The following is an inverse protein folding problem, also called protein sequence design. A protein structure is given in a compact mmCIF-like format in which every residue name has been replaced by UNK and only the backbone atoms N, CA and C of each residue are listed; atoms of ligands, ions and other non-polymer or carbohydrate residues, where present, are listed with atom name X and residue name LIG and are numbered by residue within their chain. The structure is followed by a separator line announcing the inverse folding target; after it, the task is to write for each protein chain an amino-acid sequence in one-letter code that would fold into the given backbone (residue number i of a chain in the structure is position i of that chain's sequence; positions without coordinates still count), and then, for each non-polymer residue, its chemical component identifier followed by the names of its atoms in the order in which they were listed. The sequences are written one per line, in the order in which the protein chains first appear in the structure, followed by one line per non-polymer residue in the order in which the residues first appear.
data_IF_924085015896
#
_entry.id   IF_924085015896
#
_cell.length_a   1.000
_cell.length_b   1.000
_cell.length_c   1.000
_cell.angle_alpha   90.00
_cell.angle_beta   90.00
_cell.angle_gamma   90.00
#
_symmetry.space_group_name_H-M   'P 1'
#
loop_
_entity.id
_entity.type
_entity.pdbx_description
1 polymer ?
#
# COMPACT_ATOMS: atom_id res chain seq x y z
N UNK A 1 19.99 4.91 -12.33
CA UNK A 1 18.72 4.70 -11.43
C UNK A 1 19.07 3.98 -10.38
N UNK A 2 20.55 3.27 -10.68
CA UNK A 2 20.48 2.31 -8.82
C UNK A 2 21.12 3.34 -7.82
N UNK A 3 21.69 4.41 -8.55
CA UNK A 3 22.16 5.23 -7.42
C UNK A 3 21.01 6.40 -7.04
N UNK A 4 19.74 6.66 -7.28
CA UNK A 4 18.87 7.53 -7.64
C UNK A 4 18.30 6.80 -6.43
N UNK A 5 17.61 5.52 -6.69
CA UNK A 5 17.13 4.40 -5.67
C UNK A 5 17.98 4.51 -4.41
N UNK A 6 19.32 3.89 -4.50
CA UNK A 6 19.39 3.96 -3.05
C UNK A 6 19.42 5.29 -2.35
N UNK A 7 19.45 6.28 -2.91
CA UNK A 7 19.26 7.98 -2.36
C UNK A 7 17.89 8.23 -1.71
N UNK A 8 17.07 7.75 -2.73
CA UNK A 8 15.58 8.02 -2.01
C UNK A 8 15.22 6.90 -1.57
N UNK A 9 15.64 5.42 -0.83
CA UNK A 9 15.26 4.77 0.20
C UNK A 9 16.15 5.44 1.17
N UNK A 10 17.33 5.90 0.90
CA UNK A 10 18.20 6.40 2.20
C UNK A 10 17.35 8.15 2.62
N UNK A 11 16.52 8.45 1.99
CA UNK A 11 15.99 9.52 2.59
C UNK A 11 14.81 9.57 2.94
N UNK A 12 13.80 8.97 2.54
CA UNK A 12 12.73 8.46 3.50
C UNK A 12 12.68 7.22 4.50
N UNK A 13 13.59 6.38 4.76
CA UNK A 13 13.83 5.44 5.50
C UNK A 13 13.18 5.59 7.03
N UNK A 14 13.28 6.85 7.73
CA UNK A 14 13.20 7.32 9.39
C UNK A 14 11.27 6.74 9.09
N UNK A 15 10.29 7.65 8.37
CA UNK A 15 9.20 7.09 8.82
C UNK A 15 8.79 6.39 8.83
N UNK A 16 9.04 5.25 7.93
CA UNK A 16 8.62 4.01 7.96
C UNK A 16 8.68 3.17 9.10
N UNK A 17 10.36 3.20 9.26
CA UNK A 17 10.98 2.04 10.44
C UNK A 17 10.21 2.51 11.66
N UNK A 18 9.99 3.88 11.57
CA UNK A 18 9.48 4.27 13.09
C UNK A 18 8.06 3.57 13.05
N UNK A 19 7.47 3.63 12.43
CA UNK A 19 5.91 2.56 12.11
C UNK A 19 5.78 1.52 12.09
N UNK A 20 7.05 0.84 11.59
CA UNK A 20 7.09 -0.68 12.20
C UNK A 20 7.67 -1.08 13.26
N UNK A 21 9.04 -0.48 13.74
CA UNK A 21 9.34 -0.82 15.50
C UNK A 21 8.12 -0.62 16.07
N UNK A 22 6.95 0.49 15.86
CA UNK A 22 5.56 0.72 16.92
C UNK A 22 5.33 -0.65 16.71
N UNK A 23 4.94 -1.44 15.16
CA UNK A 23 4.11 -2.02 15.30
C UNK A 23 4.85 -3.87 15.74
N UNK A 24 6.05 -3.95 16.01
CA UNK A 24 6.74 -5.01 16.21
C UNK A 24 6.65 -4.86 17.85
N UNK A 25 6.52 -3.76 18.52
CA UNK A 25 6.49 -3.55 19.81
C UNK A 25 5.46 -3.85 20.69
N UNK A 26 3.93 -3.50 19.47
CA UNK A 26 3.10 -3.94 20.21
C UNK A 26 2.84 -5.55 19.81
N UNK A 27 3.57 -5.81 18.86
CA UNK A 27 2.84 -7.54 18.60
C UNK A 27 4.07 -8.34 19.91
N UNK A 28 5.54 -7.78 20.50
CA UNK A 28 5.81 -8.35 21.56
C UNK A 28 5.19 -8.33 22.81
N UNK A 29 4.41 -6.71 23.32
CA UNK A 29 3.89 -6.60 24.33
C UNK A 29 2.69 -7.23 24.53
N UNK A 30 1.69 -7.72 23.50
CA UNK A 30 0.65 -8.08 23.34
C UNK A 30 0.32 -9.49 23.99
N UNK A 31 1.35 -10.52 23.50
CA UNK A 31 0.71 -11.79 24.17
C UNK A 31 0.60 -11.78 25.83
N UNK A 32 1.59 -10.98 26.73
CA UNK A 32 2.18 -10.51 27.60
C UNK A 32 0.74 -10.43 28.48
N UNK A 33 -0.54 -9.64 27.86
CA UNK A 33 -1.58 -9.10 28.33
C UNK A 33 -2.99 -10.13 27.91
N UNK A 34 -2.15 -11.38 27.17
CA UNK A 34 -3.76 -12.35 26.99
C UNK A 34 -4.20 -12.64 27.98
N UNK A 35 -3.41 -13.24 29.61
CA UNK A 35 -3.37 -14.18 30.55
C UNK A 35 -5.02 -12.80 31.37
N UNK A 36 -4.57 -11.67 31.16
CA UNK A 36 -5.43 -11.12 32.09
C UNK A 36 -6.97 -10.17 31.28
N UNK A 37 -6.91 -10.58 29.69
CA UNK A 37 -8.15 -10.33 28.89
C UNK A 37 -8.32 -11.53 28.38
N UNK A 38 -9.70 -12.16 29.22
CA UNK A 38 -9.97 -13.61 29.27
C UNK A 38 -10.84 -13.81 27.48
N UNK A 39 -10.67 -12.71 26.62
CA UNK A 39 -11.64 -12.90 25.43
C UNK A 39 -10.73 -12.82 24.03
N UNK A 40 -9.81 -13.91 24.07
CA UNK A 40 -9.25 -14.67 22.63
C UNK A 40 -9.82 -13.88 21.13
N UNK A 41 -10.51 -13.40 21.31
CA UNK A 41 -11.63 -12.60 19.89
C UNK A 41 -11.23 -11.60 20.07
N UNK A 42 -11.32 -10.62 21.21
CA UNK A 42 -10.51 -9.34 20.92
C UNK A 42 -9.49 -8.99 21.22
N UNK A 43 -8.20 -9.93 21.12
CA UNK A 43 -6.43 -10.10 20.61
C UNK A 43 -6.75 -9.86 19.20
N UNK A 44 -7.74 -10.95 18.56
CA UNK A 44 -7.56 -10.65 16.96
C UNK A 44 -8.02 -9.70 16.14
N UNK A 45 -9.07 -9.03 16.95
CA UNK A 45 -9.87 -7.80 16.31
C UNK A 45 -8.83 -6.90 16.59
N UNK A 46 -7.85 -6.71 17.41
CA UNK A 46 -7.10 -5.31 17.96
C UNK A 46 -5.82 -5.60 16.84
N UNK A 47 -5.73 -7.07 16.57
CA UNK A 47 -4.35 -6.91 15.77
C UNK A 47 -4.46 -6.76 14.04
N UNK A 48 -5.39 -7.37 14.11
CA UNK A 48 -5.93 -6.62 12.91
C UNK A 48 -6.61 -4.98 12.30
N UNK A 49 -7.13 -4.48 13.70
CA UNK A 49 -7.35 -2.98 13.32
C UNK A 49 -5.70 -2.30 13.88
N UNK A 50 -4.85 -3.07 14.17
CA UNK A 50 -3.54 -2.04 14.04
C UNK A 50 -2.41 -2.71 13.02
N UNK A 51 -2.80 -4.13 12.18
CA UNK A 51 -2.01 -4.34 10.84
C UNK A 51 -2.89 -3.17 9.58
N UNK A 52 -3.75 -2.97 9.72
CA UNK A 52 -4.58 -2.47 8.53
C UNK A 52 -3.65 -1.06 9.13
N UNK A 53 -3.74 -0.18 10.19
CA UNK A 53 -3.31 1.07 10.51
C UNK A 53 -2.07 1.13 9.91
N UNK A 54 -0.96 0.15 10.44
CA UNK A 54 0.22 0.30 10.29
C UNK A 54 0.92 0.50 8.36
N UNK A 55 -0.44 -0.76 7.41
CA UNK A 55 -0.17 -0.37 6.03
C UNK A 55 -1.03 1.00 5.60
N UNK A 56 -1.88 0.89 6.42
CA UNK A 56 -2.19 2.68 6.07
C UNK A 56 -1.09 3.67 6.20
N UNK A 57 -0.63 3.78 7.01
CA UNK A 57 0.14 4.84 7.85
C UNK A 57 1.41 4.60 6.24
N UNK A 58 1.85 3.26 6.43
CA UNK A 58 2.59 3.29 4.88
C UNK A 58 2.24 4.09 3.52
N UNK A 59 1.08 3.87 3.32
CA UNK A 59 0.64 4.28 2.11
C UNK A 59 0.87 5.98 2.33
N UNK A 60 0.45 6.59 3.52
CA UNK A 60 0.24 7.73 3.63
C UNK A 60 1.41 8.20 3.62
N UNK A 61 2.53 7.56 4.56
CA UNK A 61 4.03 8.18 3.99
C UNK A 61 4.54 8.00 2.55
N UNK A 62 3.99 6.82 1.55
CA UNK A 62 4.58 7.22 0.19
C UNK A 62 3.89 8.44 -0.65
N UNK A 63 2.71 8.92 -0.37
CA UNK A 63 2.05 9.72 -0.69
C UNK A 63 2.97 11.05 -0.05
N UNK A 64 2.63 11.26 1.08
CA UNK A 64 3.70 12.73 1.38
C UNK A 64 5.44 12.49 0.78
N UNK A 65 5.98 11.59 0.89
CA UNK A 65 7.32 11.47 0.74
C UNK A 65 7.49 11.87 -1.32
N UNK A 66 6.44 11.28 -1.93
CA UNK A 66 6.17 11.45 -3.00
C UNK A 66 5.91 13.22 -3.37
N UNK A 67 4.89 13.74 -2.53
CA UNK A 67 4.72 14.95 -2.05
C UNK A 67 5.64 16.26 -1.92
N UNK A 68 6.53 15.86 -1.15
CA UNK A 68 7.97 16.81 -0.72
C UNK A 68 8.76 16.54 -1.96
N UNK A 69 8.87 15.48 -2.20
CA UNK A 69 9.95 15.41 -3.44
C UNK A 69 9.83 16.29 -4.44
N UNK A 70 8.73 16.07 -4.66
CA UNK A 70 8.29 16.70 -6.61
C UNK A 70 7.88 17.99 -6.13
N UNK A 71 6.39 18.53 -5.53
CA UNK A 71 6.09 19.44 -5.12
C UNK A 71 6.16 20.87 -4.04
N UNK A 72 7.63 20.32 -3.21
CA UNK A 72 8.58 21.51 -2.46
C UNK A 72 9.41 22.07 -2.63
N UNK A 73 9.98 22.80 -2.69
CA UNK A 73 11.31 23.12 -2.76
C UNK A 73 12.50 22.27 -2.76
N UNK A 74 12.34 20.94 -2.46
CA UNK A 74 13.69 20.07 -2.53
C UNK A 74 13.17 19.34 -4.35
N UNK A 75 11.39 19.55 -4.75
CA UNK A 75 11.37 19.34 -5.71
C UNK A 75 11.93 20.03 -6.76
N UNK A 76 12.17 21.52 -6.89
CA UNK A 76 12.99 22.00 -7.90
C UNK A 76 13.90 21.97 -8.14
N UNK A 77 14.94 21.15 -7.36
CA UNK A 77 16.45 20.57 -7.41
C UNK A 77 16.26 18.92 -8.07
N UNK A 78 15.09 18.52 -7.87
CA UNK A 78 14.99 16.90 -8.37
C UNK A 78 14.74 17.26 -9.88
N UNK A 79 14.34 18.33 -10.41
CA UNK A 79 14.05 18.76 -11.79
C UNK A 79 14.84 19.33 -12.55
N UNK A 80 15.62 20.07 -12.01
CA UNK A 80 16.74 20.59 -12.77
C UNK A 80 18.21 19.61 -12.97
N UNK A 81 17.68 18.44 -12.07
CA UNK A 81 18.78 17.11 -12.42
C UNK A 81 18.68 16.87 -14.07
N UNK A 82 19.73 16.85 -14.38
CA UNK A 82 19.41 15.93 -16.32
C UNK A 82 19.19 14.69 -16.33
N UNK A 83 18.09 14.33 -15.65
CA UNK A 83 17.43 13.21 -15.44
C UNK A 83 15.91 13.05 -16.06
N UNK A 84 15.99 12.46 -16.85
CA UNK A 84 14.00 12.09 -17.68
C UNK A 84 13.22 12.14 -16.50
N UNK A 85 12.22 12.65 -16.65
CA UNK A 85 10.89 12.81 -15.61
C UNK A 85 10.40 11.39 -15.44
N UNK A 86 10.54 10.49 -16.34
CA UNK A 86 10.18 8.76 -16.70
C UNK A 86 10.92 8.44 -15.50
N UNK A 87 12.16 8.46 -15.39
CA UNK A 87 12.98 7.95 -14.76
C UNK A 87 12.63 7.94 -13.07
N UNK A 88 12.60 9.65 -12.93
CA UNK A 88 12.41 9.66 -11.66
C UNK A 88 11.36 9.14 -11.05
N UNK A 89 10.19 9.52 -11.47
CA UNK A 89 8.64 8.78 -11.14
C UNK A 89 8.77 7.63 -11.01
N UNK A 90 9.78 6.30 -12.11
CA UNK A 90 9.83 5.08 -12.40
C UNK A 90 10.77 4.96 -10.56
N UNK A 91 11.62 5.36 -10.37
CA UNK A 91 12.89 5.21 -9.32
C UNK A 91 11.31 5.08 -7.51
N UNK A 92 10.51 6.46 -7.96
CA UNK A 92 9.63 6.77 -6.76
C UNK A 92 8.99 5.48 -6.68
N UNK A 93 8.21 5.20 -7.70
CA UNK A 93 7.06 3.32 -7.67
C UNK A 93 7.92 3.02 -7.24
N UNK A 94 9.49 2.16 -7.89
CA UNK A 94 9.82 1.09 -7.24
C UNK A 94 10.12 1.40 -5.70
N UNK A 95 10.68 2.54 -5.27
CA UNK A 95 11.02 2.92 -3.57
C UNK A 95 9.47 2.35 -2.94
N UNK A 96 8.42 2.93 -3.28
CA UNK A 96 7.66 2.83 -2.79
C UNK A 96 7.09 1.31 -2.59
N UNK A 97 6.91 0.50 -3.81
CA UNK A 97 6.60 -1.15 -3.65
C UNK A 97 7.50 -1.54 -3.02
N UNK A 98 9.11 -1.23 -3.08
CA UNK A 98 9.95 -2.08 -2.12
C UNK A 98 9.41 -1.64 -0.62
N UNK A 99 9.08 -0.10 -0.10
CA UNK A 99 8.80 0.35 1.18
C UNK A 99 7.46 -0.65 1.71
N UNK A 100 6.63 -0.98 1.25
CA UNK A 100 5.21 -1.90 1.25
C UNK A 100 5.24 -2.96 0.97
N UNK A 101 6.14 -3.99 0.27
CA UNK A 101 6.56 -5.24 0.30
C UNK A 101 7.40 -5.34 1.93
N UNK A 102 8.00 -4.52 2.51
CA UNK A 102 8.83 -4.73 3.97
C UNK A 102 7.71 -4.78 4.78
N UNK A 103 6.44 -3.79 4.64
CA UNK A 103 5.59 -3.61 5.39
C UNK A 103 4.96 -4.69 5.56
N UNK A 104 4.31 -5.25 4.37
CA UNK A 104 3.62 -6.66 4.28
C UNK A 104 4.57 -7.70 4.72
N UNK A 105 5.34 -8.09 4.49
CA UNK A 105 6.33 -8.94 5.22
C UNK A 105 6.29 -8.90 6.69
N UNK A 106 6.69 -8.08 7.03
CA UNK A 106 6.31 -7.56 9.04
C UNK A 106 5.35 -7.40 9.78
N UNK A 107 4.02 -7.42 8.89
CA UNK A 107 2.86 -7.57 9.41
C UNK A 107 2.25 -9.53 9.46
N UNK A 108 2.81 -9.50 8.32
CA UNK A 108 2.38 -11.44 8.04
C UNK A 108 3.69 -11.72 9.23
N UNK A 109 4.33 -11.59 9.56
CA UNK A 109 6.11 -12.26 10.29
C UNK A 109 4.84 -11.89 11.68
N UNK A 110 4.81 -10.77 12.34
CA UNK A 110 3.94 -9.98 13.51
C UNK A 110 2.70 -10.83 13.92
N UNK A 111 1.53 -11.19 12.65
CA UNK A 111 0.57 -11.73 12.58
C UNK A 111 0.54 -13.50 13.08
N UNK A 112 1.47 -13.89 12.20
CA UNK A 112 1.99 -15.05 12.64
C UNK A 112 2.62 -15.83 14.16
N UNK A 113 3.36 -14.73 14.37
CA UNK A 113 4.07 -14.75 15.85
C UNK A 113 2.50 -14.65 16.92
N UNK A 114 1.78 -13.71 16.90
CA UNK A 114 0.64 -13.61 17.63
C UNK A 114 -0.32 -14.63 17.73
N UNK A 115 -0.82 -15.34 16.18
CA UNK A 115 -1.14 -16.17 16.51
C UNK A 115 -1.09 -17.34 17.03
N UNK A 116 0.33 -17.96 16.67
CA UNK A 116 1.26 -18.93 17.51
C UNK A 116 0.97 -18.91 19.28
N UNK A 117 1.18 -17.51 19.57
CA UNK A 117 1.36 -17.44 20.75
C UNK A 117 -0.01 -17.72 21.59
N UNK A 118 -0.92 -16.77 20.77
CA UNK A 118 -2.54 -17.17 21.00
C UNK A 118 -2.58 -18.68 21.08
N UNK A 119 -2.43 -19.14 19.73
CA UNK A 119 -2.55 -20.55 19.82
C UNK A 119 -2.08 -21.79 20.85
N UNK A 120 -0.52 -21.26 21.09
CA UNK A 120 -0.24 -22.06 22.48
C UNK A 120 -1.05 -21.96 23.44
N UNK A 121 -1.39 -20.45 24.55
CA UNK A 121 -1.50 -20.29 25.27
C UNK A 121 -3.53 -21.02 25.61
N UNK A 122 -3.91 -21.28 24.40
CA UNK A 122 -4.99 -21.73 24.30
C UNK A 122 -5.19 -22.93 24.50
N UNK A 123 -4.71 -24.08 23.87
CA UNK A 123 -4.32 -25.09 24.36
C UNK A 123 -3.69 -25.84 25.36
N UNK A 124 -3.06 -25.01 26.25
CA UNK A 124 -2.50 -24.86 27.25
C UNK A 124 -3.86 -25.22 28.53
N UNK A 125 -4.58 -23.90 27.99
CA UNK A 125 -5.41 -23.50 28.91
C UNK A 125 -6.92 -24.56 28.59
N UNK A 126 -6.71 -25.57 27.65
CA UNK A 126 -7.99 -26.34 26.63
C UNK A 126 -7.78 -27.67 26.18
N UNK A 127 -6.91 -28.47 27.20
CA UNK A 127 -6.75 -29.77 26.64
C UNK A 127 -7.81 -30.74 26.20
N UNK A 128 -9.13 -30.15 26.65
CA UNK A 128 -10.38 -31.13 27.10
C UNK A 128 -10.84 -30.87 25.37
N UNK A 129 -10.67 -29.71 24.52
CA UNK A 129 -11.61 -29.27 23.20
C UNK A 129 -10.69 -29.79 21.84
N UNK A 130 -9.99 -31.12 21.85
CA UNK A 130 -9.75 -30.97 20.62
C UNK A 130 -10.71 -31.93 19.53
N UNK A 131 -11.79 -30.72 19.37
CA UNK A 131 -12.77 -30.70 17.93
C UNK A 131 -13.02 -30.00 17.01
N UNK A 132 -12.29 -30.27 15.61
CA UNK A 132 -12.20 -29.23 14.79
C UNK A 132 -10.97 -28.74 14.75
N UNK A 133 -10.17 -29.46 14.22
CA UNK A 133 -8.89 -28.79 13.46
C UNK A 133 -9.13 -28.35 11.80
N UNK A 134 -9.17 -27.28 11.34
CA UNK A 134 -9.84 -26.54 10.33
C UNK A 134 -8.47 -27.60 8.96
N UNK A 135 -9.25 -28.77 8.37
CA UNK A 135 -9.16 -29.01 7.29
C UNK A 135 -7.95 -28.17 6.18
N UNK A 136 -6.76 -28.52 6.18
CA UNK A 136 -5.55 -27.67 5.33
C UNK A 136 -6.35 -28.36 4.11
N UNK A 137 -7.44 -27.44 3.53
CA UNK A 137 -7.91 -27.16 2.14
C UNK A 137 -6.70 -26.87 1.08
N UNK A 138 -6.10 -27.90 0.20
CA UNK A 138 -5.04 -28.09 -0.70
C UNK A 138 -5.44 -26.58 -1.36
N UNK A 139 -4.74 -25.46 -1.35
CA UNK A 139 -4.67 -24.40 -1.62
C UNK A 139 -4.21 -24.50 -3.24
N UNK A 140 -4.63 -24.38 -4.36
CA UNK A 140 -4.22 -24.80 -5.33
C UNK A 140 -3.11 -23.61 -5.98
N UNK A 141 -1.80 -23.82 -6.23
CA UNK A 141 -1.02 -23.08 -6.34
C UNK A 141 -1.46 -21.65 -7.25
N UNK A 142 -1.83 -22.54 -8.26
CA UNK A 142 -2.12 -21.61 -9.73
C UNK A 142 -3.33 -20.47 -9.09
N UNK A 143 -3.97 -20.48 -7.73
CA UNK A 143 -5.18 -19.62 -8.08
C UNK A 143 -3.90 -18.68 -6.87
N UNK A 144 -3.51 -19.23 -6.14
CA UNK A 144 -2.48 -18.48 -5.22
C UNK A 144 -1.38 -17.35 -5.91
N UNK A 145 -0.69 -17.81 -7.06
CA UNK A 145 0.24 -17.33 -7.67
C UNK A 145 -0.78 -15.89 -8.84
N UNK A 146 -1.77 -16.34 -9.34
CA UNK A 146 -2.98 -15.22 -9.59
C UNK A 146 -3.54 -14.38 -8.83
N UNK A 147 -3.28 -14.71 -7.66
CA UNK A 147 -3.99 -13.72 -6.46
C UNK A 147 -2.70 -12.49 -5.94
N UNK A 148 -1.65 -12.90 -5.75
CA UNK A 148 -0.48 -12.73 -5.72
C UNK A 148 0.43 -11.47 -6.85
N UNK A 149 0.20 -11.87 -8.07
CA UNK A 149 0.28 -11.02 -9.16
C UNK A 149 -1.13 -9.98 -9.62
N UNK A 150 -2.10 -10.13 -9.14
CA UNK A 150 -3.09 -9.23 -8.96
C UNK A 150 -2.70 -8.23 -8.02
N UNK A 151 -2.83 -9.03 -6.72
CA UNK A 151 -2.46 -7.90 -5.45
C UNK A 151 -1.25 -6.74 -6.11
N UNK A 152 -0.50 -7.53 -6.28
CA UNK A 152 0.50 -6.79 -6.88
C UNK A 152 0.69 -5.17 -8.07
N UNK A 153 -0.28 -5.70 -9.15
CA UNK A 153 -0.61 -4.69 -10.24
C UNK A 153 -1.73 -3.93 -9.43
N UNK A 154 -2.34 -4.37 -8.40
CA UNK A 154 -3.71 -3.35 -7.84
C UNK A 154 -2.79 -2.78 -6.39
N UNK A 155 -2.00 -2.66 -6.05
CA UNK A 155 -1.30 -1.71 -5.43
C UNK A 155 -0.27 -0.71 -5.98
N UNK A 156 0.16 -1.31 -7.48
CA UNK A 156 0.68 -0.45 -8.40
C UNK A 156 -0.17 0.40 -8.87
N UNK A 157 -1.49 0.40 -9.63
CA UNK A 157 -2.39 1.09 -9.69
C UNK A 157 -2.25 1.70 -9.06
N UNK A 158 -2.99 1.56 -7.31
CA UNK A 158 -3.45 2.11 -6.31
C UNK A 158 -2.32 4.00 -5.93
N UNK A 159 -0.79 3.41 -5.79
CA UNK A 159 0.12 3.97 -5.63
C UNK A 159 0.06 5.37 -7.13
N UNK A 160 -0.43 4.79 -8.29
CA UNK A 160 -0.27 5.55 -9.27
C UNK A 160 -0.98 6.35 -9.49
N UNK A 161 -2.66 6.05 -9.04
CA UNK A 161 -3.67 7.28 -8.91
C UNK A 161 -3.22 7.81 -7.82
N UNK A 162 -2.94 8.07 -6.77
CA UNK A 162 -2.27 8.56 -5.72
C UNK A 162 -0.78 9.72 -6.54
N UNK A 163 -0.58 9.34 -7.38
CA UNK A 163 0.94 10.26 -7.67
C UNK A 163 -0.30 11.03 -9.14
N UNK A 164 -0.76 10.05 -9.83
CA UNK A 164 -1.83 10.83 -10.74
C UNK A 164 -2.55 12.11 -10.20
N UNK A 165 -3.40 11.98 -9.15
CA UNK A 165 -4.20 13.05 -8.45
C UNK A 165 -3.45 14.44 -8.08
N UNK A 166 -2.56 13.62 -7.16
CA UNK A 166 -1.38 14.88 -6.70
C UNK A 166 -0.84 15.95 -8.19
N UNK A 167 -0.21 15.41 -9.14
CA UNK A 167 0.49 15.63 -10.10
C UNK A 167 -0.98 16.46 -11.23
N UNK A 168 -2.34 16.20 -11.06
CA UNK A 168 -2.88 16.81 -11.14
C UNK A 168 -4.17 18.43 -10.21
N UNK A 169 -3.67 17.75 -9.17
CA UNK A 169 -3.78 18.72 -8.30
C UNK A 169 -2.88 20.60 -8.01
N UNK A 170 -1.95 19.54 -8.73
CA UNK A 170 -0.51 20.97 -8.73
C UNK A 170 -0.66 21.68 -10.06
N UNK A 171 -1.94 21.71 -11.27
CA UNK A 171 -1.77 21.72 -12.41
C UNK A 171 -2.14 23.33 -12.51
N UNK A 172 -2.28 24.20 -13.35
CA UNK A 172 -3.01 25.66 -13.29
C UNK A 172 -4.19 25.90 -13.29
N UNK A 173 -5.13 24.95 -13.46
CA UNK A 173 -6.13 24.85 -13.26
C UNK A 173 -6.92 25.24 -11.58
N UNK A 174 -5.95 24.79 -11.08
CA UNK A 174 -6.38 24.57 -9.16
C UNK A 174 -5.52 25.61 -8.62
N UNK A 175 -5.56 26.89 -8.35
CA UNK A 175 -5.06 27.69 -7.61
C UNK A 175 -5.59 27.97 -6.13
N UNK A 176 -6.40 27.15 -5.50
CA UNK A 176 -6.78 27.62 -3.90
C UNK A 176 -6.96 26.16 -3.60
N UNK A 177 -6.32 25.78 -2.48
CA UNK A 177 -6.78 24.72 -1.73
C UNK A 177 -6.53 23.14 -2.32
N UNK A 178 -5.36 23.25 -2.50
CA UNK A 178 -4.59 22.40 -3.32
C UNK A 178 -4.91 20.35 -3.26
N UNK A 179 -4.45 20.75 -1.66
CA UNK A 179 -4.26 19.44 -0.98
C UNK A 179 -6.26 18.94 -0.95
N UNK A 180 -6.86 20.33 -0.64
CA UNK A 180 -8.43 19.60 -0.49
C UNK A 180 -8.91 19.27 -1.88
N UNK A 181 -8.62 19.84 -3.03
CA UNK A 181 -8.97 19.25 -4.15
C UNK A 181 -8.33 17.75 -4.89
N UNK A 182 -7.43 17.93 -4.32
CA UNK A 182 -6.96 16.49 -4.64
C UNK A 182 -7.68 15.14 -4.02
N UNK A 183 -7.45 15.44 -2.67
CA UNK A 183 -8.87 14.56 -1.99
C UNK A 183 -10.11 14.54 -2.87
N UNK A 184 -10.70 15.25 -2.83
CA UNK A 184 -11.63 15.45 -3.52
C UNK A 184 -11.86 14.48 -4.96
N UNK A 185 -10.56 14.89 -5.70
CA UNK A 185 -10.76 14.23 -7.44
C UNK A 185 -10.78 12.61 -6.67
N UNK A 186 -9.50 12.43 -5.86
CA UNK A 186 -9.50 11.13 -5.62
C UNK A 186 -10.37 10.34 -5.28
N UNK A 187 -11.56 10.74 -4.00
CA UNK A 187 -12.55 9.93 -3.85
C UNK A 187 -13.94 9.90 -4.73
N UNK A 188 -13.81 11.10 -5.96
CA UNK A 188 -14.79 10.74 -6.89
C UNK A 188 -13.93 9.73 -8.39
N UNK A 189 -12.49 9.82 -8.27
CA UNK A 189 -12.03 8.53 -9.31
C UNK A 189 -12.32 7.09 -8.37
N UNK A 190 -11.95 6.98 -7.32
CA UNK A 190 -12.58 5.79 -6.29
C UNK A 190 -14.01 5.31 -6.69
N UNK A 191 -15.20 6.42 -6.67
CA UNK A 191 -16.39 6.05 -6.65
C UNK A 191 -16.64 6.00 -8.20
N UNK A 192 -16.39 6.29 -9.04
CA UNK A 192 -16.33 6.25 -10.87
C UNK A 192 -16.02 4.75 -11.25
N UNK A 193 -14.56 4.56 -10.58
CA UNK A 193 -14.42 3.30 -10.72
C UNK A 193 -14.79 2.15 -9.70
N UNK A 194 -15.51 2.54 -9.12
CA UNK A 194 -16.20 1.73 -8.18
C UNK A 194 -17.21 1.37 -9.32
N UNK A 195 -18.07 2.08 -9.69
CA UNK A 195 -19.30 2.32 -10.55
C UNK A 195 -18.96 1.73 -12.03
N UNK A 196 -17.65 1.66 -12.21
CA UNK A 196 -16.84 1.75 -14.03
C UNK A 196 -17.30 0.15 -13.85
N UNK A 197 -16.50 -0.89 -12.08
CA UNK A 197 -16.36 -2.05 -12.32
C UNK A 197 -17.72 -3.03 -12.10
N UNK A 198 -18.80 -2.20 -11.65
CA UNK A 198 -20.16 -2.30 -11.22
C UNK A 198 -20.64 -2.79 -12.99
N UNK A 199 -20.46 -2.26 -13.50
CA UNK A 199 -21.15 -2.40 -15.05
C UNK A 199 -20.15 -3.37 -15.87
N UNK A 200 -18.67 -3.82 -15.43
CA UNK A 200 -18.19 -5.19 -16.37
C UNK A 200 -19.31 -5.77 -15.89
N UNK A 201 -19.27 -6.64 -17.35
CA UNK A 201 -20.11 -8.02 -17.18
C UNK A 201 -19.63 -9.29 -16.10
N UNK A 202 -20.31 -9.73 -15.83
CA UNK A 202 -19.59 -10.88 -14.79
C UNK A 202 -18.97 -12.15 -15.28
N UNK A 203 -19.34 -12.30 -16.87
CA UNK A 203 -18.41 -13.41 -17.31
C UNK A 203 -16.93 -12.98 -17.79
N UNK A 204 -16.76 -11.24 -17.59
CA UNK A 204 -15.53 -11.06 -17.60
C UNK A 204 -14.98 -11.36 -16.72
N UNK A 205 -15.55 -10.82 -15.64
CA UNK A 205 -14.80 -10.78 -14.14
C UNK A 205 -14.31 -12.35 -13.52
N UNK A 206 -15.27 -13.63 -14.29
CA UNK A 206 -14.58 -15.13 -14.10
C UNK A 206 -13.49 -15.48 -14.55
N UNK A 207 -13.00 -14.68 -15.83
CA UNK A 207 -11.59 -14.82 -16.09
C UNK A 207 -10.72 -14.05 -15.29
N UNK A 208 -9.70 -15.88 -15.08
CA UNK A 208 -8.67 -15.14 -13.90
C UNK A 208 -7.81 -14.18 -14.12
N UNK A 209 -7.30 -14.06 -15.13
CA UNK A 209 -6.60 -13.04 -15.80
C UNK A 209 -6.89 -11.98 -16.01
N UNK A 210 -8.31 -11.90 -16.34
CA UNK A 210 -9.00 -10.46 -16.86
C UNK A 210 -8.43 -9.67 -15.34
N UNK A 211 -9.22 -9.75 -14.12
CA UNK A 211 -8.49 -8.29 -13.11
C UNK A 211 -6.97 -7.85 -12.94
N UNK A 212 -6.14 -8.78 -13.39
CA UNK A 212 -4.51 -8.69 -13.77
C UNK A 212 -4.32 -7.67 -15.02
N UNK A 213 -5.14 -8.40 -15.90
CA UNK A 213 -4.45 -7.34 -17.21
C UNK A 213 -5.51 -6.04 -17.21
N UNK A 214 -6.43 -6.08 -16.60
CA UNK A 214 -6.77 -4.63 -15.93
C UNK A 214 -6.21 -3.48 -15.56
N UNK A 215 -5.70 -4.16 -14.23
CA UNK A 215 -5.13 -3.10 -13.58
C UNK A 215 -3.50 -3.12 -14.07
N UNK A 216 -3.12 -3.99 -14.71
CA UNK A 216 -1.85 -3.47 -15.66
C UNK A 216 -2.08 -2.32 -16.95
N UNK A 217 -3.09 -2.34 -17.47
CA UNK A 217 -3.58 -1.03 -18.14
C UNK A 217 -3.71 -0.04 -17.53
N UNK A 218 -4.65 0.00 -16.62
CA UNK A 218 -4.61 1.10 -15.22
C UNK A 218 -3.64 1.75 -14.98
N UNK A 219 -2.41 0.76 -14.54
CA UNK A 219 -0.89 1.58 -14.01
C UNK A 219 -0.56 1.69 -14.63
N UNK A 220 -0.32 1.55 -16.50
CA UNK A 220 0.31 1.99 -17.46
C UNK A 220 -0.33 3.57 -18.04
N UNK A 221 -1.92 3.68 -17.71
CA UNK A 221 -2.37 4.64 -17.90
C UNK A 221 -1.62 5.85 -17.08
N UNK A 222 -2.41 5.57 -15.64
CA UNK A 222 -1.71 6.18 -15.04
C UNK A 222 -0.19 6.96 -14.73
N UNK A 223 0.29 5.71 -14.74
CA UNK A 223 1.84 6.64 -15.01
C UNK A 223 2.63 7.48 -16.35
N UNK A 224 1.59 7.32 -17.18
CA UNK A 224 1.63 7.83 -18.78
C UNK A 224 1.16 9.36 -18.46
N UNK A 225 -0.34 9.57 -17.51
CA UNK A 225 -0.89 10.85 -17.19
C UNK A 225 -0.13 11.32 -16.02
N UNK A 226 1.04 10.98 -15.30
CA UNK A 226 1.52 11.56 -14.27
C UNK A 226 2.66 12.54 -14.97
N UNK A 227 3.26 11.48 -15.78
CA UNK A 227 4.82 11.89 -16.49
C UNK A 227 4.13 12.97 -17.37
N UNK A 228 3.02 12.74 -18.40
CA UNK A 228 2.97 14.16 -18.97
C UNK A 228 2.24 15.21 -17.95
N UNK A 229 1.41 15.53 -17.31
CA UNK A 229 1.12 16.23 -16.45
C UNK A 229 2.27 16.80 -16.03
N UNK A 230 3.54 16.66 -15.18
CA UNK A 230 4.72 16.69 -14.65
C UNK A 230 5.64 17.80 -15.69
N UNK A 231 5.45 16.98 -17.11
CA UNK A 231 6.44 17.33 -18.06
C UNK A 231 5.85 18.73 -18.60
N UNK A 232 4.69 18.73 -18.72
CA UNK A 232 3.48 19.59 -19.68
C UNK A 232 3.03 20.88 -18.52
N UNK A 233 2.81 20.50 -18.09
CA UNK A 233 1.60 21.64 -16.80
C UNK A 233 2.39 21.79 -15.20
N UNK A 234 3.45 21.28 -15.38
CA UNK A 234 3.65 21.84 -13.97
C UNK A 234 3.82 23.07 -13.64
N UNK A 235 3.14 24.04 -12.61
CA UNK A 235 3.69 25.18 -12.02
C UNK A 235 3.99 24.89 -10.35
N UNK A 236 5.60 25.26 -10.46
CA UNK A 236 6.11 25.34 -8.59
C UNK A 236 5.67 26.23 -8.46
N UNK A 237 5.52 26.31 -6.97
CA UNK A 237 5.16 27.50 -6.15
C UNK A 237 6.80 27.81 -5.65
#
# INVERSE_FOLDING_TARGET
MLKLLKHELLSSYRPYLISLMVFIGVCLILPQFSSWIGIYEGLFSVVFIISTLVIFFTYLNIIYCFYKSMFTKAGYLTLTLPVNTREVIFVKLLSALIWLAIASLVVKIGTKFLSDAVIITYFENSVDKLVGLPQITYTNYYYVFNSLITLFFKTTSAILSCYFVISFAHTNRIRKNRIASAIGIYFIGLFVGAKFYDLLPQIMMSWLWFSAVFEICLSVLFYCDTVYLIDHKLEME
#
